data_IF_522640958454
#
_entry.id   IF_522640958454
#
_cell.length_a   1.000
_cell.length_b   1.000
_cell.length_c   1.000
_cell.angle_alpha   90.00
_cell.angle_beta   90.00
_cell.angle_gamma   90.00
#
_symmetry.space_group_name_H-M   'P 1'
#
loop_
_entity.id
_entity.type
_entity.pdbx_description
1 polymer ?
#
# COMPACT_ATOMS: atom_id res chain seq x y z
N UNK A 1 -1.58 -5.82 14.24
CA UNK A 1 -0.77 -4.97 15.05
C UNK A 1 0.54 -5.66 15.68
N UNK A 2 1.69 -5.94 16.08
CA UNK A 2 2.58 -7.05 17.12
C UNK A 2 2.38 -5.87 18.62
N UNK A 3 1.53 -6.31 18.85
CA UNK A 3 1.34 -5.47 20.75
C UNK A 3 0.92 -7.10 21.32
N UNK A 4 1.73 -6.52 22.43
CA UNK A 4 1.45 -7.46 23.82
C UNK A 4 -0.32 -8.30 23.53
N UNK A 5 -0.68 -7.02 23.63
CA UNK A 5 -2.38 -7.42 24.04
C UNK A 5 -2.81 -7.83 22.81
N UNK A 6 -2.45 -7.97 21.56
CA UNK A 6 -3.41 -8.84 20.46
C UNK A 6 -2.19 -10.06 20.73
N UNK A 7 -0.84 -10.02 21.20
CA UNK A 7 0.09 -11.49 20.73
C UNK A 7 -0.96 -12.77 22.23
N UNK A 8 -0.86 -11.83 23.11
CA UNK A 8 -0.73 -12.71 24.75
C UNK A 8 -2.34 -12.62 24.97
N UNK A 9 -3.32 -11.58 24.42
CA UNK A 9 -4.39 -11.38 25.66
C UNK A 9 -5.48 -11.85 24.82
N UNK A 10 -5.62 -11.40 23.36
CA UNK A 10 -7.00 -11.85 22.41
C UNK A 10 -6.37 -12.62 21.34
N UNK A 11 -7.71 -13.14 21.27
CA UNK A 11 -8.07 -14.29 19.89
C UNK A 11 -7.68 -13.69 19.01
N UNK A 12 -6.62 -13.69 18.32
CA UNK A 12 -6.49 -13.12 16.58
C UNK A 12 -6.52 -14.44 15.76
N UNK A 13 -6.71 -13.38 14.41
CA UNK A 13 -6.83 -15.06 13.70
C UNK A 13 -5.57 -14.19 12.21
N UNK A 14 -5.36 -14.96 12.00
CA UNK A 14 -4.16 -14.82 10.61
C UNK A 14 -4.70 -15.94 9.38
N UNK A 15 -4.88 -15.95 8.55
CA UNK A 15 -4.80 -16.86 6.93
C UNK A 15 -3.87 -16.45 6.14
N UNK A 16 -3.44 -17.67 5.65
CA UNK A 16 -1.93 -17.82 4.65
C UNK A 16 -3.18 -17.09 3.12
N UNK A 17 -2.74 -16.21 2.57
CA UNK A 17 -2.88 -15.81 1.29
C UNK A 17 -2.64 -17.15 0.21
N UNK A 18 -3.12 -17.77 -0.28
CA UNK A 18 -2.59 -19.35 -1.07
C UNK A 18 -2.50 -18.97 -2.59
N UNK A 19 -3.66 -18.26 -3.53
CA UNK A 19 -4.07 -17.79 -4.75
C UNK A 19 -2.75 -16.52 -4.68
N UNK A 20 -1.77 -17.14 -5.52
CA UNK A 20 -0.99 -16.40 -6.13
C UNK A 20 -1.33 -15.19 -6.66
N UNK A 21 -2.13 -15.14 -7.76
CA UNK A 21 -3.26 -13.96 -8.14
C UNK A 21 -3.12 -12.76 -6.83
N UNK A 22 -3.48 -12.95 -5.79
CA UNK A 22 -4.14 -12.26 -4.78
C UNK A 22 -2.54 -11.77 -4.06
N UNK A 23 -1.79 -13.13 -4.01
CA UNK A 23 0.05 -13.05 -3.65
C UNK A 23 0.14 -11.33 -4.05
N UNK A 24 0.53 -11.23 -5.02
CA UNK A 24 1.19 -10.31 -6.72
C UNK A 24 0.34 -9.13 -6.59
N UNK A 25 -1.17 -9.05 -6.30
CA UNK A 25 -2.02 -8.40 -6.03
C UNK A 25 -1.28 -6.96 -4.72
N UNK A 26 -1.44 -7.94 -3.74
CA UNK A 26 -0.84 -7.19 -2.50
C UNK A 26 0.66 -7.05 -2.88
N UNK A 27 1.63 -7.54 -3.37
CA UNK A 27 2.65 -6.38 -3.87
C UNK A 27 2.44 -5.69 -4.37
N UNK A 28 2.15 -5.59 -5.33
CA UNK A 28 1.53 -3.86 -5.94
C UNK A 28 0.73 -3.01 -5.17
N UNK A 29 0.08 -3.62 -4.18
CA UNK A 29 -0.42 -2.12 -3.44
C UNK A 29 0.64 -2.09 -2.22
N UNK A 30 1.34 -3.16 -1.60
CA UNK A 30 2.52 -2.53 -0.95
C UNK A 30 3.54 -1.46 -1.95
N UNK A 31 3.34 -1.93 -3.14
CA UNK A 31 5.17 -1.21 -3.68
C UNK A 31 4.12 0.13 -4.03
N UNK A 32 3.14 0.39 -4.57
CA UNK A 32 2.44 1.78 -4.46
C UNK A 32 2.75 2.18 -2.94
N UNK A 33 2.33 1.81 -1.86
CA UNK A 33 2.22 2.33 -0.63
C UNK A 33 3.61 2.47 -0.01
N UNK A 34 4.71 1.93 -0.33
CA UNK A 34 6.09 2.06 -0.01
C UNK A 34 6.60 3.16 -1.05
N UNK A 35 6.19 3.71 -2.28
CA UNK A 35 6.24 4.69 -3.33
C UNK A 35 6.08 6.12 -2.80
N UNK A 36 4.72 5.91 -1.88
CA UNK A 36 4.30 7.21 -0.79
C UNK A 36 5.75 8.20 -0.33
N UNK A 37 5.84 9.39 -1.27
CA UNK A 37 7.17 10.39 -1.11
C UNK A 37 6.48 11.90 -0.78
N UNK A 38 4.90 12.33 -0.13
CA UNK A 38 4.02 12.79 -0.25
C UNK A 38 3.75 13.14 0.82
N UNK A 39 2.96 11.80 2.01
CA UNK A 39 2.52 12.12 3.32
C UNK A 39 3.04 10.91 3.85
N UNK A 40 4.08 10.09 3.37
CA UNK A 40 5.14 9.51 4.17
C UNK A 40 5.97 10.15 4.88
N UNK A 41 6.45 9.10 6.27
CA UNK A 41 7.14 9.98 6.94
C UNK A 41 8.75 8.95 7.00
N UNK A 42 9.45 9.66 7.94
CA UNK A 42 10.41 9.19 8.57
C UNK A 42 10.71 9.05 9.77
N UNK A 43 10.87 7.60 9.98
CA UNK A 43 10.73 7.11 11.96
C UNK A 43 12.48 7.07 12.24
N UNK A 44 13.52 6.82 11.01
CA UNK A 44 14.47 6.46 11.80
C UNK A 44 15.44 7.98 12.23
N UNK A 45 14.72 9.08 11.50
CA UNK A 45 15.00 10.38 11.96
C UNK A 45 14.20 10.55 13.34
N UNK A 46 14.87 11.05 14.80
CA UNK A 46 14.78 11.14 15.56
C UNK A 46 13.77 12.44 15.58
N UNK A 47 13.80 13.77 15.06
CA UNK A 47 12.99 14.69 14.85
C UNK A 47 11.49 14.37 14.91
N UNK A 48 10.48 15.20 14.55
CA UNK A 48 9.41 14.75 14.97
C UNK A 48 8.77 14.43 13.28
N UNK A 49 9.19 13.35 13.17
CA UNK A 49 8.73 12.51 12.18
C UNK A 49 8.55 13.54 10.69
N UNK A 50 9.59 13.75 10.21
CA UNK A 50 9.54 14.47 8.77
C UNK A 50 8.89 13.84 7.78
N UNK A 51 8.17 14.65 7.08
CA UNK A 51 7.98 14.17 5.76
C UNK A 51 8.84 13.62 4.93
N UNK A 52 8.54 12.62 4.34
CA UNK A 52 9.33 12.08 3.01
C UNK A 52 9.33 13.16 1.89
N UNK A 53 10.26 13.78 0.99
CA UNK A 53 10.25 14.66 -0.05
C UNK A 53 10.64 14.01 -1.18
N UNK A 54 9.63 14.30 -2.56
CA UNK A 54 10.44 13.67 -3.66
C UNK A 54 12.00 14.28 -4.11
N UNK A 55 13.23 13.43 -4.31
CA UNK A 55 14.05 13.86 -4.68
C UNK A 55 14.16 14.64 -6.36
N UNK A 56 14.93 15.43 -6.37
CA UNK A 56 14.77 16.00 -7.78
C UNK A 56 14.50 15.37 -8.87
N UNK A 57 13.88 15.46 -9.61
CA UNK A 57 13.52 14.88 -10.83
C UNK A 57 12.40 13.42 -10.41
N UNK A 58 11.86 13.59 -9.03
CA UNK A 58 11.04 12.51 -9.06
C UNK A 58 9.51 13.12 -8.94
N UNK A 59 8.92 12.17 -9.37
CA UNK A 59 7.26 12.83 -9.50
C UNK A 59 6.72 12.58 -8.11
N UNK A 60 5.72 13.30 -7.66
CA UNK A 60 5.27 13.22 -6.03
C UNK A 60 4.23 12.91 -6.56
N UNK A 61 4.32 11.49 -5.31
CA UNK A 61 3.18 9.86 -5.40
C UNK A 61 2.66 9.81 -4.00
N UNK A 62 1.42 10.33 -3.91
CA UNK A 62 0.54 10.42 -2.78
C UNK A 62 0.34 8.67 -2.99
N UNK A 63 0.44 8.00 -2.30
CA UNK A 63 -0.11 6.39 -2.47
C UNK A 63 -1.94 6.21 -2.47
N UNK A 64 -2.34 7.02 -1.14
CA UNK A 64 -3.44 6.76 -1.10
C UNK A 64 -4.48 7.04 -2.84
N UNK A 65 -4.00 8.00 -3.91
CA UNK A 65 -4.69 8.42 -4.66
C UNK A 65 -4.24 7.76 -5.98
N UNK A 66 -2.96 7.23 -6.04
CA UNK A 66 -2.40 6.18 -6.80
C UNK A 66 -2.80 4.91 -6.54
N UNK A 67 -3.09 4.45 -5.18
CA UNK A 67 -3.86 3.24 -5.09
C UNK A 67 -5.97 3.16 -5.35
N UNK A 68 -6.06 4.98 -5.62
CA UNK A 68 -7.38 4.74 -6.40
C UNK A 68 -7.19 4.92 -7.43
N UNK A 69 -6.72 5.03 -8.27
CA UNK A 69 -6.08 5.34 -9.72
C UNK A 69 -6.16 3.84 -10.46
N UNK A 70 -5.09 3.52 -9.55
CA UNK A 70 -4.85 1.75 -10.13
C UNK A 70 -6.13 0.90 -9.95
N UNK A 71 -6.95 0.72 -8.81
CA UNK A 71 -8.03 0.23 -8.87
C UNK A 71 -9.16 0.48 -10.16
N UNK A 72 -8.99 2.00 -10.04
CA UNK A 72 -10.17 2.71 -10.99
C UNK A 72 -9.60 1.61 -12.69
N UNK A 73 -8.85 1.74 -13.13
CA UNK A 73 -7.94 1.51 -14.31
C UNK A 73 -8.28 0.11 -14.00
N UNK A 74 -8.23 -0.78 -13.01
CA UNK A 74 -8.62 -2.55 -13.29
C UNK A 74 -9.84 -2.68 -13.43
N UNK A 75 -10.68 -2.18 -12.96
CA UNK A 75 -12.44 -2.10 -12.77
C UNK A 75 -12.75 -2.22 -14.54
N UNK A 76 -11.51 -0.74 -15.04
CA UNK A 76 -12.39 -0.44 -16.36
C UNK A 76 -11.82 -1.53 -17.72
N UNK A 77 -10.53 -1.82 -17.11
CA UNK A 77 -9.96 -3.16 -18.02
C UNK A 77 -11.07 -4.54 -17.93
N UNK A 78 -11.25 -4.57 -16.34
CA UNK A 78 -12.05 -5.53 -16.84
C UNK A 78 -14.02 -5.90 -17.05
N UNK A 79 -14.13 -4.13 -17.51
CA UNK A 79 -15.61 -4.01 -17.74
C UNK A 79 -15.28 -4.23 -19.70
N UNK A 80 -14.10 -3.49 -20.12
CA UNK A 80 -13.91 -3.48 -21.63
C UNK A 80 -13.61 -5.06 -21.75
N UNK A 81 -13.37 -5.88 -21.04
CA UNK A 81 -12.77 -7.33 -21.49
C UNK A 81 -14.31 -8.06 -21.03
N UNK A 82 -15.57 -8.07 -20.89
CA UNK A 82 -16.38 -8.51 -20.48
C UNK A 82 -17.38 -7.84 -21.64
N UNK A 83 -17.37 -6.79 -22.41
CA UNK A 83 -18.11 -6.21 -23.48
C UNK A 83 -17.79 -6.94 -24.72
N UNK A 84 -16.27 -7.41 -24.87
CA UNK A 84 -15.63 -8.19 -26.12
C UNK A 84 -16.18 -9.54 -25.87
#
# INVERSE_FOLDING_TARGET
DWMSRNLDRRVEVCTPILDRQIQRLLREVFAIQWSDNVKARDLADQADNPHLKPAPGQCPVRSQTALYDYYEEQSEKEKNEKEK
#
